data_IF_141145106201
#
_entry.id   IF_141145106201
#
_cell.length_a   1.000
_cell.length_b   1.000
_cell.length_c   1.000
_cell.angle_alpha   90.00
_cell.angle_beta   90.00
_cell.angle_gamma   90.00
#
_symmetry.space_group_name_H-M   'P 1'
#
loop_
_entity.id
_entity.type
_entity.pdbx_description
1 polymer ?
#
# COMPACT_ATOMS: atom_id res chain seq x y z
N UNK A 1 -19.21 -5.21 -22.15
CA UNK A 1 -18.75 -4.05 -20.83
C UNK A 1 -19.02 -5.31 -19.17
N UNK A 2 -17.86 -5.42 -18.35
CA UNK A 2 -18.50 -6.60 -16.84
C UNK A 2 -19.30 -5.36 -16.53
N UNK A 3 -18.87 -4.03 -16.41
CA UNK A 3 -19.71 -3.33 -14.99
C UNK A 3 -21.07 -2.70 -16.12
N UNK A 4 -21.12 -2.82 -17.10
CA UNK A 4 -22.59 -2.85 -17.49
C UNK A 4 -23.56 -4.16 -17.18
N UNK A 5 -22.87 -5.07 -16.87
CA UNK A 5 -23.22 -6.63 -16.54
C UNK A 5 -24.01 -6.29 -15.47
N UNK A 6 -22.72 -5.88 -14.38
CA UNK A 6 -22.89 -6.28 -12.84
C UNK A 6 -23.21 -4.70 -12.12
N UNK A 7 -24.08 -4.87 -11.40
CA UNK A 7 -24.62 -4.05 -10.48
C UNK A 7 -23.51 -3.85 -9.29
N UNK A 8 -23.79 -3.08 -7.89
CA UNK A 8 -23.55 -3.03 -6.95
C UNK A 8 -23.23 -4.27 -6.07
N UNK A 9 -24.66 -4.87 -6.07
CA UNK A 9 -25.08 -5.91 -5.18
C UNK A 9 -24.34 -7.12 -5.42
N UNK A 10 -24.46 -7.64 -6.92
CA UNK A 10 -23.89 -8.92 -7.87
C UNK A 10 -22.41 -8.39 -7.85
N UNK A 11 -21.70 -7.18 -7.49
CA UNK A 11 -20.26 -6.88 -7.65
C UNK A 11 -19.73 -7.49 -6.12
N UNK A 12 -20.32 -7.40 -4.98
CA UNK A 12 -20.27 -7.63 -3.76
C UNK A 12 -20.51 -8.87 -3.46
N UNK A 13 -21.09 -9.85 -3.83
CA UNK A 13 -21.43 -11.40 -4.11
C UNK A 13 -20.49 -12.15 -4.52
N UNK A 14 -19.60 -11.30 -5.87
CA UNK A 14 -18.60 -12.34 -7.05
C UNK A 14 -17.88 -12.77 -5.88
N UNK A 15 -17.15 -13.99 -5.77
CA UNK A 15 -15.91 -14.80 -5.49
C UNK A 15 -14.42 -13.55 -5.26
N UNK A 16 -13.95 -13.23 -4.87
CA UNK A 16 -12.45 -12.15 -4.90
C UNK A 16 -11.39 -12.82 -6.43
N UNK A 17 -11.49 -13.76 -6.07
CA UNK A 17 -10.91 -15.13 -7.44
C UNK A 17 -11.62 -14.43 -9.03
N UNK A 18 -13.06 -14.29 -8.82
CA UNK A 18 -13.67 -13.79 -10.20
C UNK A 18 -13.17 -12.85 -10.54
N UNK A 19 -13.46 -11.38 -9.39
CA UNK A 19 -12.76 -10.37 -9.99
C UNK A 19 -11.70 -10.21 -10.02
N UNK A 20 -10.83 -10.63 -9.55
CA UNK A 20 -9.35 -10.32 -9.93
C UNK A 20 -9.20 -11.11 -11.52
N UNK A 21 -9.62 -12.18 -12.14
CA UNK A 21 -9.44 -12.79 -13.01
C UNK A 21 -10.29 -11.77 -14.26
N UNK A 22 -11.45 -11.10 -13.45
CA UNK A 22 -12.06 -10.13 -14.58
C UNK A 22 -11.49 -8.90 -15.32
N UNK A 23 -9.81 -8.52 -14.91
CA UNK A 23 -9.07 -7.99 -15.62
C UNK A 23 -8.76 -6.29 -14.54
N UNK A 24 -8.40 -5.87 -15.27
CA UNK A 24 -7.96 -4.40 -15.23
C UNK A 24 -8.81 -3.22 -15.09
N UNK A 25 -9.04 -2.64 -14.46
CA UNK A 25 -9.74 -1.19 -15.24
C UNK A 25 -8.93 -0.33 -15.86
N UNK A 26 -9.49 -0.24 -17.03
CA UNK A 26 -8.82 0.34 -17.93
C UNK A 26 -9.74 1.73 -18.79
N UNK A 27 -10.68 2.37 -18.40
CA UNK A 27 -11.33 3.18 -18.43
C UNK A 27 -11.38 4.49 -16.96
N UNK A 28 -12.43 5.26 -16.82
CA UNK A 28 -13.00 5.91 -15.86
C UNK A 28 -14.09 5.46 -15.64
N UNK A 29 -14.02 5.67 -14.51
CA UNK A 29 -15.77 4.49 -13.60
C UNK A 29 -16.35 5.74 -13.24
N UNK A 30 -17.55 5.81 -13.38
CA UNK A 30 -18.52 6.74 -12.38
C UNK A 30 -19.91 5.86 -11.88
N UNK A 31 -19.80 6.32 -10.53
CA UNK A 31 -21.07 6.53 -10.15
C UNK A 31 -21.51 7.30 -8.99
N UNK A 32 -23.00 7.85 -9.28
CA UNK A 32 -23.41 8.37 -8.66
C UNK A 32 -24.46 8.16 -7.06
N UNK A 33 -25.15 8.61 -6.67
CA UNK A 33 -25.82 8.52 -5.47
C UNK A 33 -26.79 7.67 -5.60
N UNK A 34 -27.18 7.63 -6.88
CA UNK A 34 -28.64 6.53 -7.04
C UNK A 34 -28.41 5.58 -7.84
N UNK A 35 -26.89 5.68 -8.34
CA UNK A 35 -26.99 4.75 -9.18
C UNK A 35 -26.58 3.23 -8.81
N UNK A 36 -27.29 2.11 -9.36
CA UNK A 36 -27.14 0.77 -9.57
C UNK A 36 -25.68 0.02 -9.53
N UNK A 37 -25.14 0.66 -10.25
CA UNK A 37 -23.52 0.60 -10.38
C UNK A 37 -22.96 1.41 -10.93
N UNK A 38 -21.65 0.90 -11.75
CA UNK A 38 -20.37 1.82 -12.20
C UNK A 38 -20.69 2.00 -13.73
N UNK A 39 -20.98 3.09 -14.20
CA UNK A 39 -20.74 3.05 -15.69
C UNK A 39 -19.44 3.76 -16.14
N UNK A 40 -18.38 3.58 -17.28
CA UNK A 40 -17.65 3.65 -17.93
C UNK A 40 -18.25 5.43 -18.39
N UNK A 41 -16.95 6.08 -18.11
CA UNK A 41 -17.46 8.00 -18.48
C UNK A 41 -16.05 7.78 -19.35
N UNK A 42 -15.88 9.12 -20.34
CA UNK A 42 -15.08 9.37 -20.98
C UNK A 42 -13.99 10.43 -20.10
N UNK A 43 -12.47 10.36 -20.50
CA UNK A 43 -11.40 11.27 -19.96
C UNK A 43 -11.73 12.70 -19.27
N UNK A 44 -12.24 13.09 -20.51
CA UNK A 44 -12.60 14.54 -19.81
C UNK A 44 -13.80 14.92 -19.45
N UNK A 45 -14.79 14.00 -19.32
CA UNK A 45 -15.79 14.07 -18.26
C UNK A 45 -15.17 13.56 -17.04
N UNK A 46 -14.56 12.93 -16.81
CA UNK A 46 -14.06 12.35 -15.24
C UNK A 46 -13.08 13.40 -15.30
N UNK A 47 -12.08 14.11 -16.06
CA UNK A 47 -11.27 15.19 -15.32
C UNK A 47 -12.32 16.72 -14.76
N UNK A 48 -13.41 17.00 -15.45
CA UNK A 48 -14.35 17.84 -15.33
C UNK A 48 -14.98 17.73 -13.97
N UNK A 49 -15.53 16.48 -13.78
CA UNK A 49 -16.25 16.13 -12.43
C UNK A 49 -15.11 16.28 -11.32
N UNK A 50 -13.65 15.76 -11.13
CA UNK A 50 -12.61 15.92 -10.51
C UNK A 50 -12.31 17.68 -10.36
N UNK A 51 -12.07 18.43 -11.38
CA UNK A 51 -11.94 19.70 -11.14
C UNK A 51 -13.00 20.44 -10.54
N UNK A 52 -14.37 20.49 -11.30
CA UNK A 52 -15.46 21.21 -10.38
C UNK A 52 -15.77 20.72 -8.31
N UNK A 53 -15.44 19.36 -8.61
CA UNK A 53 -15.64 19.01 -6.86
C UNK A 53 -14.13 19.65 -5.91
N UNK A 54 -13.00 19.93 -6.91
CA UNK A 54 -11.71 20.29 -6.26
C UNK A 54 -12.05 21.90 -6.42
N UNK A 55 -12.99 22.50 -7.16
CA UNK A 55 -13.61 24.08 -7.22
C UNK A 55 -14.56 24.46 -5.96
N UNK A 56 -15.00 23.39 -6.08
CA UNK A 56 -16.46 23.39 -4.91
C UNK A 56 -15.93 22.69 -3.26
N UNK A 57 -14.57 22.07 -3.36
CA UNK A 57 -14.19 21.93 -1.90
C UNK A 57 -13.58 23.58 -1.70
N UNK A 58 -12.91 23.69 -2.61
CA UNK A 58 -11.55 24.83 -2.10
C UNK A 58 -10.28 24.45 -1.43
N UNK A 59 -9.74 25.03 -1.69
CA UNK A 59 -7.84 24.65 -1.31
C UNK A 59 -8.21 24.57 0.23
N UNK A 60 -8.49 25.02 0.88
CA UNK A 60 -8.36 24.55 2.45
C UNK A 60 -9.24 23.64 3.19
N UNK A 61 -10.44 22.67 2.02
CA UNK A 61 -10.52 21.46 2.87
C UNK A 61 -10.41 20.54 1.23
N UNK A 62 -8.97 20.59 0.66
CA UNK A 62 -8.70 19.85 -0.02
C UNK A 62 -7.11 19.36 0.34
N UNK A 63 -7.36 17.84 0.24
CA UNK A 63 -5.83 16.80 0.48
C UNK A 63 -5.18 16.37 -0.37
N UNK A 64 -3.96 16.37 -0.57
CA UNK A 64 -3.18 16.17 -2.05
C UNK A 64 -2.35 14.74 -1.75
N UNK A 65 -2.42 13.11 -1.85
CA UNK A 65 -1.99 12.64 -1.19
C UNK A 65 -1.24 11.36 -2.28
N UNK A 66 -0.12 11.36 -2.40
CA UNK A 66 1.18 10.36 -3.49
C UNK A 66 0.86 8.58 -2.87
N UNK A 67 0.73 7.74 -3.43
CA UNK A 67 1.54 6.72 -2.94
C UNK A 67 3.00 6.40 -3.36
N UNK A 68 3.91 6.08 -2.57
CA UNK A 68 5.34 5.87 -3.24
C UNK A 68 5.34 4.76 -3.85
N UNK A 69 4.18 4.12 -4.82
CA UNK A 69 4.36 3.59 -6.04
C UNK A 69 3.89 4.39 -7.29
N UNK A 70 3.84 5.87 -6.78
CA UNK A 70 3.81 7.10 -8.24
C UNK A 70 5.40 7.23 -8.55
N UNK A 71 5.74 7.39 -10.29
CA UNK A 71 7.34 8.52 -10.44
C UNK A 71 7.07 9.43 -9.47
N UNK A 72 8.26 9.73 -9.76
CA UNK A 72 9.16 10.82 -9.00
C UNK A 72 8.27 12.24 -9.86
N UNK A 73 7.94 11.96 -11.41
CA UNK A 73 7.17 13.04 -11.87
C UNK A 73 6.14 13.32 -11.77
N UNK A 74 5.28 12.34 -11.68
CA UNK A 74 3.56 12.32 -11.02
C UNK A 74 3.92 12.95 -9.51
N UNK A 75 4.36 12.49 -8.65
CA UNK A 75 4.98 13.41 -7.76
C UNK A 75 4.94 14.91 -7.42
N UNK A 76 5.67 14.68 -8.51
CA UNK A 76 6.22 16.78 -8.46
C UNK A 76 4.84 17.53 -9.48
N UNK A 77 4.34 16.52 -10.38
CA UNK A 77 2.47 17.32 -10.98
C UNK A 77 1.98 17.50 -9.61
N UNK A 78 1.65 16.29 -8.97
CA UNK A 78 0.89 16.29 -8.46
C UNK A 78 0.79 17.35 -6.63
N UNK A 79 2.36 17.69 -6.22
CA UNK A 79 2.76 18.66 -5.95
C UNK A 79 2.57 20.21 -6.64
N UNK A 80 2.73 20.14 -7.66
CA UNK A 80 2.71 21.35 -8.45
C UNK A 80 1.39 21.70 -8.57
N UNK A 81 0.52 20.69 -9.01
CA UNK A 81 -1.10 20.99 -8.89
C UNK A 81 -1.52 21.61 -7.39
N UNK A 82 -1.10 20.93 -6.69
CA UNK A 82 -1.80 21.41 -5.50
C UNK A 82 -1.32 22.94 -4.87
N UNK A 83 -0.10 23.26 -4.58
CA UNK A 83 0.46 24.73 -5.20
C UNK A 83 -0.43 25.37 -5.53
N UNK A 84 -0.34 25.42 -7.17
CA UNK A 84 -1.53 26.17 -7.92
C UNK A 84 -2.78 26.16 -7.75
N UNK A 85 -3.07 24.68 -7.27
CA UNK A 85 -5.06 24.98 -6.65
C UNK A 85 -4.63 25.79 -5.25
N UNK A 86 -3.39 26.33 -4.73
CA UNK A 86 -3.65 27.32 -3.85
C UNK A 86 -3.66 26.55 -1.85
N UNK A 87 -3.10 25.13 -1.76
CA UNK A 87 -2.77 24.40 -1.11
C UNK A 87 -1.61 23.68 -0.72
N UNK A 88 -1.07 23.82 0.45
CA UNK A 88 0.15 23.09 1.07
C UNK A 88 -0.22 21.62 1.26
N UNK A 89 -1.30 21.07 1.37
CA UNK A 89 -1.87 20.01 1.84
C UNK A 89 -1.70 18.97 1.15
N UNK A 90 -0.38 18.91 0.73
CA UNK A 90 0.19 17.63 0.08
C UNK A 90 1.05 16.74 1.04
N UNK A 91 1.11 15.62 0.52
CA UNK A 91 1.95 14.51 1.40
C UNK A 91 2.14 12.79 0.81
N UNK A 92 2.91 12.77 1.55
CA UNK A 92 3.00 10.81 0.59
C UNK A 92 2.90 9.85 1.66
N UNK A 93 3.03 8.34 1.14
CA UNK A 93 2.54 7.30 1.86
C UNK A 93 4.03 7.15 3.16
N UNK A 94 5.24 7.86 2.92
CA UNK A 94 6.73 8.00 3.55
C UNK A 94 6.44 8.59 4.96
N UNK A 95 5.82 9.57 5.03
CA UNK A 95 5.42 10.10 5.90
C UNK A 95 4.24 9.83 6.94
N UNK A 96 3.68 8.68 6.60
CA UNK A 96 2.65 8.13 7.47
C UNK A 96 3.30 7.17 7.62
N UNK A 97 4.38 5.85 6.95
CA UNK A 97 4.78 4.79 7.48
C UNK A 97 5.85 4.56 7.67
N UNK A 98 6.87 5.63 7.86
CA UNK A 98 8.35 5.03 7.89
C UNK A 98 9.32 6.59 8.35
N UNK A 99 8.58 7.99 8.76
CA UNK A 99 8.96 9.07 8.68
C UNK A 99 9.44 8.44 10.46
N UNK A 100 8.70 7.96 10.98
CA UNK A 100 8.89 7.56 12.72
C UNK A 100 9.47 6.87 12.84
N UNK A 101 10.39 5.75 11.92
CA UNK A 101 11.12 4.99 11.98
C UNK A 101 12.56 5.70 11.37
N UNK A 102 12.56 6.47 10.60
CA UNK A 102 14.02 7.75 10.05
C UNK A 102 14.10 8.30 11.16
N UNK A 103 13.36 8.68 11.98
CA UNK A 103 13.49 9.56 13.24
C UNK A 103 13.62 9.01 14.43
N UNK A 104 13.21 8.19 15.02
CA UNK A 104 13.56 7.06 15.66
C UNK A 104 15.35 6.54 15.59
N UNK A 105 15.51 6.12 14.35
CA UNK A 105 16.86 5.21 14.02
C UNK A 105 17.97 6.14 13.92
N UNK A 106 17.27 7.79 13.35
CA UNK A 106 18.43 8.60 12.96
C UNK A 106 19.27 9.30 14.35
N UNK A 107 18.05 9.25 15.57
CA UNK A 107 18.83 9.54 17.29
C UNK A 107 19.18 8.86 17.81
N UNK A 108 18.90 7.35 17.31
CA UNK A 108 19.38 5.98 18.11
C UNK A 108 21.13 5.57 17.21
N UNK A 109 20.98 5.80 16.45
CA UNK A 109 21.96 5.24 15.74
C UNK A 109 22.43 5.85 14.73
N UNK A 110 21.96 7.28 14.81
CA UNK A 110 22.37 8.01 13.27
C UNK A 110 22.56 7.93 12.02
N UNK A 111 21.72 6.65 11.80
CA UNK A 111 21.07 6.63 10.41
C UNK A 111 19.89 5.97 10.31
N UNK A 112 18.81 6.28 9.06
CA UNK A 112 17.48 6.17 9.08
C UNK A 112 17.33 4.65 8.64
N UNK A 113 18.01 3.78 8.38
CA UNK A 113 17.71 2.57 7.77
C UNK A 113 18.86 1.35 9.29
N UNK A 114 18.49 0.14 8.33
CA UNK A 114 19.53 -1.07 9.23
C UNK A 114 21.02 -0.86 8.97
N UNK A 115 21.50 -1.19 9.69
CA UNK A 115 22.80 -1.29 9.49
C UNK A 115 23.23 -2.50 9.93
N UNK A 116 22.51 -3.30 9.14
CA UNK A 116 22.90 -5.10 8.66
C UNK A 116 22.87 -5.00 7.09
N UNK A 117 23.40 -6.13 6.61
CA UNK A 117 23.69 -6.71 5.41
C UNK A 117 22.26 -7.78 4.90
N UNK A 118 21.92 -8.25 3.79
CA UNK A 118 21.53 -9.22 3.88
C UNK A 118 22.26 -10.47 4.03
N UNK A 119 23.51 -10.24 3.62
CA UNK A 119 24.23 -11.71 3.96
C UNK A 119 24.76 -12.08 5.36
N UNK A 120 24.53 -10.90 6.46
CA UNK A 120 24.28 -11.27 7.95
C UNK A 120 23.21 -11.99 8.12
N UNK A 121 22.36 -12.13 7.67
CA UNK A 121 21.07 -13.20 7.89
C UNK A 121 21.22 -14.33 7.64
N UNK A 122 22.25 -14.21 6.41
CA UNK A 122 22.44 -16.07 6.42
C UNK A 122 23.16 -16.61 7.52
N UNK A 123 24.00 -15.68 8.06
CA UNK A 123 25.11 -16.67 9.59
C UNK A 123 24.52 -16.21 11.09
N UNK A 124 23.20 -15.70 11.37
CA UNK A 124 22.65 -15.46 12.78
C UNK A 124 22.06 -16.50 13.09
N UNK A 125 22.15 -16.96 14.14
CA UNK A 125 21.72 -18.23 14.97
C UNK A 125 20.53 -17.81 15.69
N UNK A 126 20.48 -16.91 16.05
CA UNK A 126 18.87 -16.01 16.64
C UNK A 126 18.42 -14.77 15.78
N UNK A 127 16.98 -15.32 15.37
CA UNK A 127 16.39 -14.23 14.84
C UNK A 127 15.35 -13.79 16.39
N UNK A 128 15.48 -12.06 16.36
CA UNK A 128 13.70 -12.00 17.35
C UNK A 128 12.99 -11.00 16.41
N UNK A 129 11.68 -11.27 16.22
CA UNK A 129 11.03 -10.87 15.22
C UNK A 129 9.92 -9.99 16.34
N UNK A 130 10.24 -8.74 16.15
CA UNK A 130 9.33 -7.81 17.29
C UNK A 130 8.12 -6.97 16.17
N UNK A 131 6.71 -7.07 16.21
CA UNK A 131 5.41 -6.64 16.21
C UNK A 131 5.34 -6.47 14.65
N UNK A 132 6.34 -7.51 13.78
CA UNK A 132 6.19 -8.23 12.42
C UNK A 132 5.72 -8.92 11.75
N UNK A 133 4.83 -8.88 10.71
CA UNK A 133 4.63 -9.58 10.01
C UNK A 133 4.44 -9.95 9.00
N UNK A 134 6.37 -10.72 8.40
CA UNK A 134 7.06 -10.72 7.23
C UNK A 134 6.34 -11.25 6.62
N UNK A 135 5.59 -12.85 6.72
CA UNK A 135 4.70 -13.31 5.91
C UNK A 135 3.83 -12.50 4.94
N UNK A 136 3.38 -11.64 5.16
CA UNK A 136 2.31 -10.35 4.63
C UNK A 136 2.81 -9.32 3.80
N UNK A 137 4.26 -8.91 4.52
CA UNK A 137 4.75 -7.62 4.38
C UNK A 137 6.41 -7.82 3.39
N UNK A 138 6.76 -8.80 4.12
CA UNK A 138 8.54 -9.70 2.80
C UNK A 138 8.58 -11.13 3.56
N UNK A 139 7.72 -11.35 1.96
CA UNK A 139 7.67 -13.21 2.04
C UNK A 139 8.85 -14.02 1.75
N UNK A 140 9.90 -12.99 1.45
CA UNK A 140 11.50 -13.31 1.21
C UNK A 140 11.77 -13.62 2.49
N UNK A 141 11.85 -13.08 3.24
CA UNK A 141 12.62 -12.96 4.98
C UNK A 141 11.77 -14.42 5.33
N UNK A 142 10.64 -14.67 5.22
CA UNK A 142 10.06 -16.29 5.43
C UNK A 142 11.37 -17.28 5.07
N UNK A 143 11.58 -17.24 4.07
CA UNK A 143 12.39 -18.29 3.36
C UNK A 143 13.86 -18.35 4.08
N UNK A 144 14.45 -16.98 4.48
CA UNK A 144 15.68 -16.82 5.15
C UNK A 144 15.58 -17.28 6.83
N UNK A 145 14.05 -16.91 7.41
CA UNK A 145 13.89 -17.67 8.41
C UNK A 145 13.70 -19.43 8.81
N UNK A 146 12.70 -19.68 7.86
CA UNK A 146 12.75 -21.04 7.53
C UNK A 146 14.52 -21.88 7.23
N UNK A 147 15.31 -20.91 6.45
CA UNK A 147 16.50 -21.93 6.63
C UNK A 147 17.42 -21.30 7.71
N UNK A 148 17.72 -20.75 8.81
CA UNK A 148 17.97 -20.49 9.87
C UNK A 148 17.61 -21.77 10.57
N UNK A 149 16.35 -21.67 10.79
CA UNK A 149 15.60 -23.07 11.57
C UNK A 149 16.02 -24.73 11.08
N UNK A 150 16.02 -24.72 9.76
CA UNK A 150 17.26 -25.57 9.06
C UNK A 150 18.02 -26.16 9.47
N UNK A 151 19.23 -24.81 9.71
CA UNK A 151 20.44 -25.16 10.45
C UNK A 151 20.43 -25.31 11.83
N UNK A 152 19.67 -25.31 12.38
CA UNK A 152 19.64 -25.46 13.93
C UNK A 152 19.41 -24.04 14.76
N UNK A 153 19.13 -23.15 14.32
CA UNK A 153 19.03 -21.51 14.21
C UNK A 153 17.75 -21.71 15.13
N UNK A 154 17.18 -20.40 15.98
CA UNK A 154 16.05 -19.99 16.43
C UNK A 154 15.31 -19.24 16.15
N UNK A 155 14.02 -19.00 16.28
CA UNK A 155 13.24 -17.61 15.77
C UNK A 155 12.50 -17.46 16.79
N UNK A 156 12.28 -16.25 17.77
CA UNK A 156 11.65 -15.64 18.66
C UNK A 156 10.67 -14.65 18.09
N UNK A 157 9.19 -14.77 18.30
CA UNK A 157 8.35 -14.21 18.18
C UNK A 157 7.66 -12.74 18.76
N UNK A 158 7.69 -11.96 18.76
CA UNK A 158 6.91 -10.79 19.77
C UNK A 158 6.15 -10.27 19.18
N UNK A 159 4.92 -10.67 19.40
CA UNK A 159 3.45 -10.15 18.66
C UNK A 159 2.46 -10.33 19.37
N UNK A 160 1.68 -9.14 19.42
CA UNK A 160 -0.13 -8.95 20.70
C UNK A 160 -0.76 -9.78 19.56
N UNK A 161 -0.66 -10.15 18.13
CA UNK A 161 -1.56 -10.72 17.71
C UNK A 161 -1.21 -12.01 16.76
N UNK A 162 -1.72 -12.77 17.10
CA UNK A 162 -1.70 -14.47 16.30
C UNK A 162 -2.10 -14.21 15.57
N UNK A 163 -0.90 -14.17 14.28
CA UNK A 163 -0.75 -13.77 12.73
C UNK A 163 -0.82 -15.23 12.11
N UNK A 164 -1.72 -15.56 11.40
CA UNK A 164 -1.60 -16.58 10.89
C UNK A 164 -0.43 -16.94 9.88
N UNK A 165 0.32 -15.94 9.57
CA UNK A 165 1.70 -16.67 8.88
C UNK A 165 2.97 -16.62 9.71
N UNK A 166 2.44 -16.07 11.09
CA UNK A 166 3.73 -16.61 12.37
C UNK A 166 3.52 -17.80 13.10
N UNK A 167 1.99 -18.34 12.86
CA UNK A 167 2.21 -19.45 13.32
C UNK A 167 1.91 -20.95 12.59
N UNK A 168 1.48 -20.48 11.28
CA UNK A 168 1.24 -21.58 9.79
C UNK A 168 1.71 -20.89 8.53
N UNK A 169 3.00 -20.63 8.04
CA UNK A 169 3.71 -20.48 6.95
C UNK A 169 3.87 -21.65 6.02
N UNK A 170 3.82 -21.89 5.02
CA UNK A 170 4.44 -22.74 3.66
C UNK A 170 5.17 -21.79 2.80
N UNK A 171 6.46 -21.88 2.97
CA UNK A 171 6.80 -21.60 1.26
C UNK A 171 6.86 -22.69 0.40
N UNK A 172 6.62 -22.66 -1.05
CA UNK A 172 6.74 -23.27 -2.18
C UNK A 172 8.26 -23.66 -2.13
N UNK A 173 8.67 -25.23 -2.18
CA UNK A 173 9.45 -25.40 -2.49
C UNK A 173 10.13 -25.33 -3.83
#
# INVERSE_FOLDING_TARGET
DFFAKYGFQELRSLPPRQLETAGRIVAPLYAGPDDRGYRVIGRDEALGRVADRLRAAGPGRSFFYASGRSSNEAGFLLQLLARLFGTNYVNNCSYYCHQASGVGLGSSIGAGTGTIRLEDLDHADLYILIGGNPASNHPRLMRTLMQVRRRGGEVIVVNPVKETGLVNFRVPS
#
